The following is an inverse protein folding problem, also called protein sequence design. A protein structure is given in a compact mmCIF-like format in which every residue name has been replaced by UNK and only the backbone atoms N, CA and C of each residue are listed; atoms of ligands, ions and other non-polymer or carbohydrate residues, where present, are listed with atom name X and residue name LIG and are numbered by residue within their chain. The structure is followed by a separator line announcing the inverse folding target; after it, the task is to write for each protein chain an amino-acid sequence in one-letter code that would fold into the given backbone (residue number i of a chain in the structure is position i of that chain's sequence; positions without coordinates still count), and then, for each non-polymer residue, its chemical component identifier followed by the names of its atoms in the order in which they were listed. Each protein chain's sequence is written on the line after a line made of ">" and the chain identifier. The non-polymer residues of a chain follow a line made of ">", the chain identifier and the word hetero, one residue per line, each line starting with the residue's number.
data_IF_803466988513
#
_entry.id   IF_803466988513
#
_cell.length_a   1.000
_cell.length_b   1.000
_cell.length_c   1.000
_cell.angle_alpha   90.00
_cell.angle_beta   90.00
_cell.angle_gamma   90.00
#
_symmetry.space_group_name_H-M   'P 1'
#
loop_
_entity.id
_entity.type
_entity.pdbx_description
1 polymer ?
#
# COMPACT_ATOMS: atom_id res chain seq x y z
N UNK A 1 -2.84 15.11 9.05
CA UNK A 1 -3.30 13.88 7.93
C UNK A 1 -4.82 14.55 7.12
N UNK A 2 -5.06 14.39 6.21
CA UNK A 2 -6.22 14.48 5.50
C UNK A 2 -6.80 13.14 5.70
N UNK A 3 -8.47 13.98 6.10
CA UNK A 3 -9.61 12.99 6.42
C UNK A 3 -9.49 11.74 5.86
N UNK A 4 -9.83 11.53 4.89
CA UNK A 4 -10.26 10.56 3.40
C UNK A 4 -9.31 9.49 3.59
N UNK A 5 -7.87 10.29 3.21
CA UNK A 5 -6.98 8.48 3.31
C UNK A 5 -6.88 8.54 4.53
N UNK A 6 -7.21 9.23 5.71
CA UNK A 6 -6.89 8.75 7.55
C UNK A 6 -8.15 7.21 7.70
N UNK A 7 -9.18 7.47 6.85
CA UNK A 7 -10.39 6.93 6.78
C UNK A 7 -9.78 5.78 6.45
N UNK A 8 -9.70 5.81 5.02
CA UNK A 8 -9.48 4.93 4.00
C UNK A 8 -8.34 4.04 4.66
N UNK A 9 -7.79 4.15 5.10
CA UNK A 9 -6.03 3.33 5.98
C UNK A 9 -6.84 2.63 7.15
N UNK A 10 -7.48 3.57 8.30
CA UNK A 10 -7.97 2.74 9.12
C UNK A 10 -9.41 1.61 8.88
N UNK A 11 -10.10 1.64 7.94
CA UNK A 11 -11.00 0.72 7.52
C UNK A 11 -10.12 -0.27 6.99
N UNK A 12 -9.34 -0.05 6.02
CA UNK A 12 -8.10 -1.26 5.28
C UNK A 12 -7.16 -2.03 5.83
N UNK A 13 -6.76 -0.93 7.10
CA UNK A 13 -5.50 -2.22 7.62
C UNK A 13 -5.03 -0.74 8.84
N UNK A 14 -5.51 -0.85 9.76
CA UNK A 14 -5.64 -0.02 10.98
C UNK A 14 -4.79 -0.23 11.62
N UNK A 15 -4.05 -0.82 11.57
CA UNK A 15 -2.25 -0.97 12.10
C UNK A 15 -1.07 -0.27 11.17
N UNK A 16 -1.76 0.13 10.15
CA UNK A 16 -0.24 1.28 9.70
C UNK A 16 -0.27 2.26 10.96
N UNK A 17 1.25 2.19 10.84
CA UNK A 17 1.62 3.29 11.76
C UNK A 17 2.76 3.98 11.19
N UNK A 18 3.59 4.87 11.98
CA UNK A 18 4.69 5.53 11.34
C UNK A 18 5.73 5.29 12.04
N UNK A 19 6.87 5.12 10.69
CA UNK A 19 8.26 4.79 10.86
C UNK A 19 8.60 4.34 12.38
N UNK A 20 8.74 5.75 13.22
CA UNK A 20 9.41 5.40 14.55
C UNK A 20 8.13 4.55 15.58
N UNK A 21 7.18 3.74 15.47
CA UNK A 21 6.47 3.24 15.72
C UNK A 21 6.88 2.02 15.41
N UNK A 22 6.80 1.30 14.50
CA UNK A 22 7.05 0.23 13.81
C UNK A 22 8.69 0.17 14.12
N UNK A 23 9.41 0.72 14.36
CA UNK A 23 11.11 0.36 14.61
C UNK A 23 10.91 0.27 15.91
N UNK A 24 10.32 0.88 16.80
CA UNK A 24 9.74 0.62 18.48
C UNK A 24 9.38 -0.91 18.57
N UNK A 25 8.44 -1.26 17.75
CA UNK A 25 7.85 -2.49 17.81
C UNK A 25 9.04 -3.60 17.35
N UNK A 26 8.95 -3.55 16.41
CA UNK A 26 10.61 -4.35 16.21
C UNK A 26 11.78 -4.88 17.54
N UNK A 27 12.11 -3.63 18.42
CA UNK A 27 13.08 -3.27 19.23
C UNK A 27 12.42 -4.34 20.51
N UNK A 28 10.88 -4.09 20.56
CA UNK A 28 10.31 -4.82 21.61
C UNK A 28 10.36 -5.89 21.16
N UNK A 29 10.14 -6.38 19.90
CA UNK A 29 10.22 -8.26 19.35
C UNK A 29 11.96 -8.57 19.59
N UNK A 30 12.83 -8.09 19.99
CA UNK A 30 14.08 -8.31 20.22
C UNK A 30 14.60 -8.43 18.88
N UNK A 31 14.75 -7.45 18.07
CA UNK A 31 15.29 -7.07 17.01
C UNK A 31 16.28 -5.88 17.18
N UNK A 32 17.61 -5.94 16.73
CA UNK A 32 18.07 -4.84 16.89
C UNK A 32 17.89 -4.57 14.83
N UNK A 33 17.61 -3.06 14.83
CA UNK A 33 17.19 -2.52 13.34
C UNK A 33 18.26 -2.20 12.98
N UNK A 34 18.77 -2.66 11.49
CA UNK A 34 19.77 -2.59 11.05
C UNK A 34 19.80 -1.44 9.83
N UNK A 35 17.92 -1.55 9.49
CA UNK A 35 18.22 -0.57 8.37
C UNK A 35 16.77 -0.43 8.28
N UNK A 36 16.26 0.71 7.70
CA UNK A 36 14.87 1.14 7.44
C UNK A 36 14.86 2.41 6.34
N UNK A 37 13.90 1.79 5.17
CA UNK A 37 14.03 3.02 4.51
C UNK A 37 12.72 3.25 3.73
N UNK A 38 12.50 4.36 3.24
CA UNK A 38 10.95 4.42 2.84
C UNK A 38 11.36 3.56 1.02
N UNK A 39 10.28 3.46 0.57
CA UNK A 39 10.25 2.74 -0.80
C UNK A 39 10.11 3.95 -1.59
N UNK A 40 11.56 4.08 -3.48
CA UNK A 40 10.65 5.09 -4.05
C UNK A 40 9.37 4.88 -4.82
N UNK A 41 8.95 6.22 -5.40
CA UNK A 41 7.66 5.91 -5.87
C UNK A 41 7.31 4.92 -7.06
N UNK A 42 8.88 4.71 -7.94
CA UNK A 42 8.70 3.74 -8.91
C UNK A 42 8.47 2.59 -8.55
N UNK A 43 8.58 2.02 -7.24
CA UNK A 43 8.00 0.77 -6.71
C UNK A 43 6.55 0.59 -7.01
N UNK A 44 5.47 1.85 -6.61
CA UNK A 44 4.58 1.78 -6.38
C UNK A 44 3.82 2.38 -8.35
N UNK A 45 4.24 3.13 -9.07
CA UNK A 45 3.70 4.00 -9.96
C UNK A 45 4.29 2.92 -11.22
N UNK A 46 5.59 2.55 -11.38
CA UNK A 46 5.93 1.94 -12.80
C UNK A 46 5.98 0.28 -12.25
N UNK A 47 6.13 -0.34 -11.36
CA UNK A 47 6.19 -1.49 -10.99
C UNK A 47 5.33 -2.15 -10.36
N UNK A 48 3.98 -1.21 -10.07
CA UNK A 48 2.93 -1.61 -9.49
C UNK A 48 1.35 -0.87 -9.97
N UNK A 49 1.07 -0.38 -9.72
CA UNK A 49 -0.33 0.66 -10.68
C UNK A 49 0.19 0.68 -12.73
N UNK A 50 0.81 1.03 -12.78
CA UNK A 50 1.30 0.92 -14.69
C UNK A 50 1.32 -1.11 -14.96
N UNK A 51 1.95 -1.97 -14.20
CA UNK A 51 1.23 -3.21 -14.95
C UNK A 51 -0.53 -3.68 -14.96
N UNK A 52 -0.62 -3.17 -13.77
CA UNK A 52 -2.04 -3.39 -13.09
C UNK A 52 -3.28 -3.09 -14.04
N UNK A 53 -2.82 -1.56 -14.70
CA UNK A 53 -3.75 -1.67 -16.20
C UNK A 53 -4.26 -2.60 -17.19
N UNK A 54 -3.04 -3.12 -17.25
CA UNK A 54 -3.50 -4.50 -17.98
C UNK A 54 -3.60 -5.70 -17.99
N UNK A 55 -3.61 -6.06 -16.68
CA UNK A 55 -4.18 -7.31 -15.97
C UNK A 55 -5.66 -6.93 -15.68
N UNK A 56 -6.29 -5.98 -15.14
CA UNK A 56 -7.39 -4.88 -14.95
C UNK A 56 -8.06 -5.45 -16.08
N UNK A 57 -7.94 -5.16 -17.36
CA UNK A 57 -8.59 -5.17 -18.63
C UNK A 57 -8.70 -6.93 -19.04
N UNK A 58 -7.43 -7.46 -18.73
CA UNK A 58 -7.62 -8.68 -19.07
C UNK A 58 -8.64 -9.35 -18.04
N UNK A 59 -8.38 -8.98 -16.77
CA UNK A 59 -9.23 -9.91 -15.97
C UNK A 59 -10.87 -9.80 -16.05
N UNK A 60 -11.50 -7.91 -16.25
CA UNK A 60 -12.49 -7.75 -17.07
C UNK A 60 -12.95 -8.27 -18.32
N UNK A 61 -12.24 -8.55 -19.07
CA UNK A 61 -12.63 -9.17 -20.16
C UNK A 61 -13.09 -11.17 -19.76
N UNK A 62 -12.28 -11.06 -18.77
CA UNK A 62 -12.82 -12.65 -18.50
C UNK A 62 -13.79 -13.08 -17.81
N UNK A 63 -14.19 -11.80 -17.32
CA UNK A 63 -15.46 -11.79 -16.34
C UNK A 63 -16.59 -11.17 -16.51
N UNK A 64 -16.79 -10.77 -17.63
CA UNK A 64 -17.95 -9.70 -18.25
C UNK A 64 -18.86 -9.79 -17.67
N UNK A 65 -19.21 -8.97 -17.25
CA UNK A 65 -21.21 -8.92 -16.96
C UNK A 65 -20.74 -9.43 -15.18
N UNK A 66 -19.81 -9.74 -14.57
CA UNK A 66 -20.01 -9.92 -13.59
C UNK A 66 -19.56 -8.73 -12.58
N UNK A 67 -20.57 -8.80 -11.91
CA UNK A 67 -20.53 -7.07 -10.95
C UNK A 67 -19.82 -6.71 -9.94
N UNK A 68 -19.13 -8.40 -9.56
CA UNK A 68 -18.49 -8.37 -8.21
C UNK A 68 -17.04 -8.13 -8.78
N UNK A 69 -16.78 -8.76 -10.12
CA UNK A 69 -15.03 -8.33 -10.74
C UNK A 69 -15.29 -7.06 -11.14
N UNK A 70 -16.63 -6.23 -11.34
CA UNK A 70 -16.16 -4.76 -12.23
C UNK A 70 -16.08 -3.98 -10.68
N UNK A 71 -16.96 -4.20 -9.65
CA UNK A 71 -16.63 -3.75 -8.06
C UNK A 71 -15.44 -3.59 -7.67
N UNK A 72 -14.62 -4.78 -7.94
CA UNK A 72 -13.46 -4.95 -7.26
C UNK A 72 -12.13 -4.03 -8.22
N UNK A 73 -12.67 -4.21 -8.95
CA UNK A 73 -11.69 -2.94 -9.94
C UNK A 73 -12.02 -1.82 -10.05
N UNK A 74 -12.64 -1.31 -9.90
CA UNK A 74 -13.23 -0.14 -9.51
C UNK A 74 -12.48 0.20 -8.07
N UNK A 75 -12.55 -0.62 -7.35
CA UNK A 75 -11.52 -0.65 -5.77
C UNK A 75 -10.27 -0.27 -5.82
N UNK A 76 -9.87 -0.89 -7.07
CA UNK A 76 -8.75 -1.13 -7.18
C UNK A 76 -8.01 0.28 -7.70
N UNK A 77 -8.71 0.89 -8.68
CA UNK A 77 -8.18 1.83 -9.24
C UNK A 77 -8.62 2.70 -8.77
N UNK A 78 -9.49 2.87 -7.28
CA UNK A 78 -9.43 4.11 -6.31
C UNK A 78 -8.63 4.17 -5.33
N UNK A 79 -7.42 2.71 -5.35
CA UNK A 79 -6.64 2.97 -4.26
C UNK A 79 -5.57 3.18 -5.08
N UNK A 80 -5.46 3.49 -6.75
CA UNK A 80 -4.06 4.24 -7.06
C UNK A 80 -4.68 5.53 -7.47
N UNK A 81 -6.01 5.99 -7.38
CA UNK A 81 -5.85 7.50 -7.12
C UNK A 81 -5.81 8.06 -6.10
N UNK A 82 -6.15 7.19 -5.03
CA UNK A 82 -5.94 7.78 -3.59
C UNK A 82 -3.94 7.36 -3.29
N UNK A 83 -3.34 7.11 -3.86
CA UNK A 83 -1.94 7.11 -3.86
C UNK A 83 -1.57 8.15 -4.88
N UNK A 84 -2.02 9.03 -5.60
CA UNK A 84 -1.29 9.81 -7.06
C UNK A 84 -1.53 11.37 -5.88
N UNK A 85 -3.07 11.10 -5.34
CA UNK A 85 -3.38 11.80 -4.55
C UNK A 85 -3.08 12.43 -3.35
N UNK A 86 -2.31 11.22 -2.34
CA UNK A 86 -1.68 11.26 -0.93
C UNK A 86 -0.21 10.25 -0.58
N UNK A 87 0.35 10.40 -1.43
CA UNK A 87 1.61 9.58 -1.78
C UNK A 87 2.63 10.57 -0.88
N UNK A 88 2.49 11.60 -0.66
CA UNK A 88 2.73 12.30 0.57
C UNK A 88 3.10 12.58 2.18
N UNK A 89 1.79 11.80 2.25
CA UNK A 89 1.36 10.83 3.28
C UNK A 89 1.38 9.70 4.11
N UNK A 90 1.59 8.52 3.19
CA UNK A 90 2.24 7.19 3.67
C UNK A 90 2.81 6.79 2.37
N UNK A 91 3.12 5.68 2.24
CA UNK A 91 3.83 4.50 1.29
C UNK A 91 4.77 2.80 1.74
N UNK A 92 5.31 2.79 1.41
CA UNK A 92 5.63 1.40 2.17
C UNK A 92 6.78 2.00 2.18
N UNK A 93 7.73 0.78 3.55
CA UNK A 93 8.61 1.18 4.30
C UNK A 93 9.72 -0.22 4.19
N UNK A 94 10.83 -0.69 4.06
CA UNK A 94 11.71 -1.56 4.59
C UNK A 94 12.24 -1.54 5.44
N UNK A 95 11.74 -2.53 6.32
CA UNK A 95 12.34 -2.70 7.86
C UNK A 95 13.54 -3.73 7.75
N UNK A 96 14.78 -3.72 8.31
CA UNK A 96 15.57 -4.79 8.29
C UNK A 96 15.81 -4.99 9.80
N UNK A 97 15.97 -6.03 10.22
CA UNK A 97 15.93 -6.51 11.98
C UNK A 97 17.02 -8.07 11.70
N UNK A 98 18.08 -7.25 12.91
CA UNK A 98 18.70 -8.63 13.05
C UNK A 98 18.39 -9.17 14.66
N UNK A 99 17.68 -10.21 14.38
CA UNK A 99 17.32 -11.20 16.19
C UNK A 99 18.58 -11.19 16.42
N UNK A 100 18.36 -10.77 18.05
CA UNK A 100 19.42 -10.95 19.31
C UNK A 100 19.31 -12.34 19.63
#
# INVERSE_FOLDING_TARGET
>A
RPKEIFDFWNEAYPEIDTIPNKIAQMQKAGYVVMASFILPEICWIDNFFVPEITAQKIFLDKYKGNKSAEEFVKYEKHGAELYNKYKEYYGYVFYIGKKI
#
